data_IF_505496863771
#
_entry.id   IF_505496863771
#
_cell.length_a   1.000
_cell.length_b   1.000
_cell.length_c   1.000
_cell.angle_alpha   90.00
_cell.angle_beta   90.00
_cell.angle_gamma   90.00
#
_symmetry.space_group_name_H-M   'P 1'
#
loop_
_entity.id
_entity.type
_entity.pdbx_description
1 polymer ?
#
# COMPACT_ATOMS: atom_id res chain seq x y z
N UNK A 1 -52.87 6.32 -17.94
CA UNK A 1 -51.89 5.64 -16.64
C UNK A 1 -50.54 5.71 -17.53
N UNK A 2 -49.79 6.40 -16.95
CA UNK A 2 -48.77 7.01 -17.75
C UNK A 2 -47.85 6.99 -16.30
N UNK A 3 -47.22 5.77 -16.71
CA UNK A 3 -45.85 4.80 -15.84
C UNK A 3 -44.64 5.30 -16.36
N UNK A 4 -44.09 6.48 -15.51
CA UNK A 4 -42.76 7.24 -15.66
C UNK A 4 -41.96 6.06 -15.13
N UNK A 5 -40.34 5.98 -15.17
CA UNK A 5 -39.01 5.26 -14.51
C UNK A 5 -38.64 6.18 -13.76
N UNK A 6 -38.60 5.33 -12.54
CA UNK A 6 -37.76 6.68 -11.55
C UNK A 6 -36.64 5.99 -12.06
N UNK A 7 -35.69 6.68 -12.00
CA UNK A 7 -34.52 6.38 -11.88
C UNK A 7 -33.65 6.25 -10.20
N UNK A 8 -33.44 5.27 -10.38
CA UNK A 8 -32.52 5.05 -8.82
C UNK A 8 -31.43 5.88 -9.08
N UNK A 9 -31.01 6.69 -7.99
CA UNK A 9 -29.93 7.42 -7.53
C UNK A 9 -28.87 6.17 -6.52
N UNK A 10 -27.90 5.84 -7.09
CA UNK A 10 -26.76 4.79 -6.56
C UNK A 10 -26.33 6.08 -5.78
N UNK A 11 -26.41 6.48 -4.82
CA UNK A 11 -25.74 7.33 -3.37
C UNK A 11 -24.41 6.30 -2.94
N UNK A 12 -23.48 5.96 -3.97
CA UNK A 12 -22.49 5.71 -3.05
C UNK A 12 -21.99 6.50 -2.23
N UNK A 13 -22.18 6.55 -1.22
CA UNK A 13 -21.46 7.06 0.19
C UNK A 13 -20.83 6.27 0.55
N UNK A 14 -19.35 5.70 0.18
CA UNK A 14 -18.26 5.52 1.21
C UNK A 14 -17.81 6.66 1.79
N UNK A 15 -18.54 6.62 3.16
CA UNK A 15 -18.47 7.01 4.00
C UNK A 15 -16.87 7.77 4.24
N UNK A 16 -16.35 8.92 4.22
CA UNK A 16 -15.16 8.95 4.40
C UNK A 16 -14.60 9.36 5.68
N UNK A 17 -15.37 8.09 6.71
CA UNK A 17 -14.70 7.61 8.43
C UNK A 17 -13.19 7.51 7.87
N UNK A 18 -12.37 8.38 8.68
CA UNK A 18 -10.69 7.71 9.60
C UNK A 18 -11.08 6.68 10.07
N UNK A 19 -10.50 5.91 9.38
CA UNK A 19 -10.43 4.57 9.77
C UNK A 19 -9.64 4.26 11.03
N UNK A 20 -10.04 3.41 12.03
CA UNK A 20 -9.56 3.63 13.67
C UNK A 20 -8.46 3.43 13.20
N UNK A 21 -7.12 3.48 14.12
CA UNK A 21 -5.99 3.74 14.09
C UNK A 21 -5.77 1.87 14.33
N UNK A 22 -6.35 1.13 14.69
CA UNK A 22 -6.34 -0.23 15.15
C UNK A 22 -6.95 -1.25 14.63
N UNK A 23 -7.09 -1.38 13.36
CA UNK A 23 -7.86 -2.37 12.23
C UNK A 23 -7.54 -3.56 12.50
N UNK A 24 -8.53 -4.79 12.71
CA UNK A 24 -7.94 -6.20 13.60
C UNK A 24 -7.61 -6.78 12.59
N UNK A 25 -6.92 -7.81 11.93
CA UNK A 25 -6.67 -8.86 11.09
C UNK A 25 -7.97 -9.75 11.17
N UNK A 26 -8.51 -10.08 9.72
CA UNK A 26 -8.81 -11.82 9.90
C UNK A 26 -8.52 -12.50 10.61
N UNK A 27 -9.35 -13.23 11.18
CA UNK A 27 -8.88 -14.21 11.96
C UNK A 27 -8.65 -15.43 11.45
N UNK A 28 -7.69 -15.82 10.95
CA UNK A 28 -7.04 -17.42 10.49
C UNK A 28 -7.19 -18.48 11.50
N UNK A 29 -7.97 -19.58 10.89
CA UNK A 29 -8.17 -20.83 11.61
C UNK A 29 -6.53 -21.83 10.93
N UNK A 30 -6.59 -22.77 11.70
CA UNK A 30 -4.96 -23.64 11.46
C UNK A 30 -5.18 -24.40 10.00
N UNK A 31 -6.69 -24.58 9.88
CA UNK A 31 -6.99 -24.80 8.14
C UNK A 31 -6.64 -24.04 7.33
N UNK A 32 -6.94 -22.76 7.61
CA UNK A 32 -6.92 -21.56 6.42
C UNK A 32 -5.38 -21.30 6.58
N UNK A 33 -4.94 -21.71 7.43
CA UNK A 33 -3.11 -20.85 7.60
C UNK A 33 -2.29 -22.02 6.78
N UNK A 34 -2.93 -23.56 7.18
CA UNK A 34 -2.25 -24.84 6.29
C UNK A 34 -2.56 -24.25 4.66
N UNK A 35 -4.11 -23.80 4.33
CA UNK A 35 -4.04 -23.61 3.13
C UNK A 35 -3.73 -22.53 2.63
N UNK A 36 -3.07 -21.19 3.25
CA UNK A 36 -2.29 -19.99 2.38
C UNK A 36 -0.81 -20.53 2.44
N UNK A 37 -0.24 -21.34 3.38
CA UNK A 37 0.75 -21.64 3.61
C UNK A 37 1.45 -22.81 1.75
N UNK A 38 0.21 -24.00 2.07
CA UNK A 38 0.52 -24.35 0.94
C UNK A 38 0.20 -23.89 -0.71
N UNK A 39 -0.28 -23.42 -0.74
CA UNK A 39 -0.98 -22.26 -1.77
C UNK A 39 0.62 -21.10 -2.40
N UNK A 40 1.14 -21.03 -1.29
CA UNK A 40 2.19 -19.99 -1.22
C UNK A 40 3.26 -20.65 -1.63
N UNK A 41 3.53 -21.97 -1.58
CA UNK A 41 4.37 -22.91 -2.39
C UNK A 41 4.48 -23.42 -3.55
N UNK A 42 3.20 -23.25 -4.28
CA UNK A 42 2.87 -23.24 -5.58
C UNK A 42 3.14 -22.22 -6.41
N UNK A 43 3.01 -20.89 -5.55
CA UNK A 43 3.28 -19.49 -5.85
C UNK A 43 4.68 -18.97 -6.08
N UNK A 44 5.28 -19.17 -4.79
CA UNK A 44 6.57 -18.61 -4.48
C UNK A 44 7.70 -18.97 -5.98
N UNK A 45 8.13 -20.04 -6.53
CA UNK A 45 9.20 -19.88 -7.30
C UNK A 45 8.50 -18.88 -8.30
N UNK A 46 7.11 -18.49 -8.84
CA UNK A 46 6.83 -17.61 -9.78
C UNK A 46 6.74 -16.35 -9.46
N UNK A 47 6.96 -15.74 -7.89
CA UNK A 47 6.85 -14.64 -7.86
C UNK A 47 7.12 -13.34 -8.44
N UNK A 48 8.54 -13.35 -8.66
CA UNK A 48 9.61 -12.61 -9.67
C UNK A 48 8.84 -12.31 -10.86
N UNK A 49 7.96 -13.19 -11.44
CA UNK A 49 7.26 -13.34 -13.17
C UNK A 49 6.01 -12.58 -12.69
N UNK A 50 5.33 -13.01 -11.58
CA UNK A 50 4.39 -12.13 -11.03
C UNK A 50 4.55 -10.50 -11.07
N UNK A 51 5.32 -10.04 -10.07
CA UNK A 51 5.68 -9.37 -9.68
C UNK A 51 6.31 -8.00 -10.75
N UNK A 52 7.05 -8.44 -12.27
CA UNK A 52 8.24 -7.67 -12.70
C UNK A 52 7.89 -6.23 -13.34
N UNK A 53 6.54 -5.51 -12.81
CA UNK A 53 6.46 -4.23 -13.68
C UNK A 53 6.08 -3.02 -12.71
N UNK A 54 5.51 -3.61 -11.23
CA UNK A 54 4.84 -2.37 -10.68
C UNK A 54 5.42 -2.60 -8.95
N UNK A 55 5.94 -4.24 -8.54
CA UNK A 55 5.30 -4.62 -7.38
C UNK A 55 6.29 -5.58 -6.40
N UNK A 56 7.35 -5.80 -6.97
CA UNK A 56 8.45 -6.41 -6.65
C UNK A 56 8.84 -6.38 -4.60
N UNK A 57 9.01 -4.91 -4.63
CA UNK A 57 8.91 -4.18 -3.25
C UNK A 57 8.02 -4.84 -2.48
N UNK A 58 6.54 -4.71 -3.03
CA UNK A 58 5.15 -5.31 -2.41
C UNK A 58 4.97 -6.96 -2.28
N UNK A 59 4.96 -7.57 -3.46
CA UNK A 59 5.17 -9.01 -3.39
C UNK A 59 6.20 -9.44 -2.05
N UNK A 60 7.43 -9.18 -2.13
CA UNK A 60 8.61 -9.99 -1.28
C UNK A 60 8.37 -9.07 -0.08
N UNK A 61 8.05 -7.90 0.60
CA UNK A 61 8.27 -7.36 1.41
C UNK A 61 6.99 -7.59 2.57
N UNK A 62 5.93 -7.52 1.61
CA UNK A 62 4.64 -7.69 2.34
C UNK A 62 3.62 -9.09 2.23
N UNK A 63 3.46 -9.51 0.73
CA UNK A 63 2.98 -10.80 0.96
C UNK A 63 3.36 -12.17 1.16
N UNK A 64 4.77 -11.61 1.02
CA UNK A 64 6.07 -13.11 1.64
C UNK A 64 6.17 -12.92 3.18
N UNK A 65 6.30 -11.93 3.95
CA UNK A 65 6.14 -11.53 5.26
C UNK A 65 4.76 -11.79 5.98
N UNK A 66 3.41 -11.54 5.43
CA UNK A 66 2.51 -11.96 5.47
C UNK A 66 2.16 -13.61 6.02
N UNK A 67 2.51 -13.63 4.79
CA UNK A 67 2.34 -15.80 4.66
C UNK A 67 3.94 -16.22 5.90
N UNK A 68 4.67 -15.57 6.06
CA UNK A 68 5.81 -16.13 7.28
C UNK A 68 5.14 -15.66 8.53
N UNK A 69 3.67 -14.81 8.56
CA UNK A 69 3.90 -14.25 10.07
C UNK A 69 2.34 -14.60 10.14
N UNK A 70 1.80 -15.56 9.79
CA UNK A 70 0.77 -15.68 10.02
C UNK A 70 0.32 -16.11 11.55
N UNK A 71 0.95 -16.59 12.20
CA UNK A 71 0.78 -16.86 13.82
C UNK A 71 0.79 -15.45 14.53
N UNK A 72 1.45 -14.15 13.85
CA UNK A 72 1.43 -13.11 14.29
C UNK A 72 1.29 -12.06 13.54
N UNK A 73 0.69 -11.92 12.64
CA UNK A 73 0.12 -11.06 11.69
C UNK A 73 0.43 -9.21 12.07
N UNK A 74 -0.16 -8.94 13.55
CA UNK A 74 0.24 -7.49 13.73
C UNK A 74 1.79 -7.19 13.84
N UNK A 75 2.69 -8.53 13.72
CA UNK A 75 3.97 -7.67 13.61
C UNK A 75 4.39 -7.11 12.63
N UNK A 76 3.39 -7.30 11.02
CA UNK A 76 3.75 -6.31 10.12
C UNK A 76 3.05 -5.33 10.17
N UNK A 77 2.46 -4.59 11.29
CA UNK A 77 1.73 -3.25 11.41
C UNK A 77 2.61 -1.99 10.90
N UNK A 78 3.94 -2.14 11.36
CA UNK A 78 5.46 -1.41 11.60
C UNK A 78 5.61 -0.78 9.99
N UNK A 79 5.70 -2.29 9.40
CA UNK A 79 6.14 -1.80 8.03
C UNK A 79 5.26 -1.39 6.83
N UNK A 80 3.77 -1.82 6.76
CA UNK A 80 2.57 -1.38 6.71
C UNK A 80 2.55 0.17 6.62
N UNK A 81 2.64 0.32 7.92
CA UNK A 81 2.07 2.09 8.53
C UNK A 81 3.47 3.02 7.37
N UNK A 82 4.69 1.97 7.78
CA UNK A 82 5.85 2.99 7.02
C UNK A 82 5.83 2.98 5.46
N UNK A 83 4.99 2.17 4.56
CA UNK A 83 4.33 1.63 3.27
C UNK A 83 3.18 2.81 3.20
N UNK A 84 2.19 2.83 3.89
CA UNK A 84 1.38 3.84 3.97
C UNK A 84 1.69 5.13 3.78
N UNK A 85 3.06 5.86 4.72
CA UNK A 85 3.04 7.17 4.72
C UNK A 85 4.17 7.21 3.21
N UNK A 86 4.61 6.39 2.90
CA UNK A 86 5.18 6.50 1.81
C UNK A 86 4.43 6.98 0.15
N UNK A 87 3.11 5.79 0.35
CA UNK A 87 1.96 6.56 -0.49
C UNK A 87 1.24 7.70 0.10
N UNK A 88 1.28 8.05 0.68
CA UNK A 88 0.71 9.76 1.57
C UNK A 88 1.57 10.46 0.63
N UNK A 89 2.96 10.48 0.67
CA UNK A 89 3.83 11.52 0.11
C UNK A 89 3.55 11.60 -1.39
N UNK A 90 3.59 10.27 -1.78
CA UNK A 90 3.07 9.92 -3.26
C UNK A 90 1.78 10.78 -4.22
N UNK A 91 0.52 10.30 -2.79
CA UNK A 91 -0.42 11.30 -3.31
C UNK A 91 -0.21 12.65 -3.49
N UNK A 92 0.30 13.16 -2.74
CA UNK A 92 0.31 14.59 -2.53
C UNK A 92 0.73 15.21 -3.70
N UNK A 93 1.92 14.73 -4.14
CA UNK A 93 2.87 14.63 -5.07
C UNK A 93 2.42 14.43 -6.56
N UNK A 94 0.97 14.09 -6.42
CA UNK A 94 0.50 14.04 -7.98
C UNK A 94 1.01 12.46 -8.34
N UNK A 95 1.59 11.58 -7.89
CA UNK A 95 2.05 10.18 -8.13
C UNK A 95 1.91 8.78 -8.26
N UNK A 96 0.97 9.00 -7.33
CA UNK A 96 -0.32 7.89 -7.15
C UNK A 96 -1.69 8.59 -6.89
N UNK A 97 -2.72 7.51 -7.03
CA UNK A 97 -4.14 7.81 -6.84
C UNK A 97 -4.22 6.61 -6.04
N UNK A 98 -5.32 6.54 -5.05
CA UNK A 98 -5.78 5.50 -4.10
C UNK A 98 -6.31 4.35 -4.72
N UNK A 99 -6.85 4.51 -5.92
CA UNK A 99 -7.74 3.56 -6.90
C UNK A 99 -6.75 2.29 -7.06
N UNK A 100 -5.25 2.71 -7.15
CA UNK A 100 -4.58 1.76 -7.44
C UNK A 100 -4.22 0.05 -6.60
N UNK A 101 -4.77 0.71 -5.73
CA UNK A 101 -4.65 -0.13 -4.31
C UNK A 101 -5.69 -1.11 -4.79
N UNK A 102 -7.22 -0.82 -5.37
CA UNK A 102 -8.26 -1.92 -5.77
C UNK A 102 -7.71 -2.58 -6.74
N UNK A 103 -7.08 -2.17 -7.82
CA UNK A 103 -6.18 -2.97 -9.06
C UNK A 103 -5.26 -3.86 -8.67
N UNK A 104 -4.59 -3.41 -7.56
CA UNK A 104 -3.33 -4.33 -7.08
C UNK A 104 -3.96 -5.86 -6.67
N UNK A 105 -4.95 -5.17 -5.77
CA UNK A 105 -5.65 -6.56 -4.94
C UNK A 105 -6.12 -7.34 -6.45
N UNK A 106 -7.06 -6.98 -7.13
CA UNK A 106 -7.67 -8.06 -8.32
C UNK A 106 -6.48 -8.39 -8.96
N UNK A 107 -5.19 -7.55 -9.59
CA UNK A 107 -4.12 -8.40 -10.18
C UNK A 107 -3.61 -9.36 -9.64
N UNK A 108 -3.53 -9.44 -8.04
CA UNK A 108 -3.17 -10.24 -6.76
C UNK A 108 -3.61 -11.63 -7.03
N UNK A 109 -4.83 -11.63 -6.85
CA UNK A 109 -6.02 -12.32 -7.22
C UNK A 109 -6.35 -13.42 -8.27
N UNK A 110 -6.10 -12.29 -9.22
CA UNK A 110 -5.84 -12.60 -11.20
C UNK A 110 -4.67 -14.08 -11.11
N UNK A 111 -3.78 -13.36 -10.56
CA UNK A 111 -2.05 -14.03 -10.72
C UNK A 111 -2.04 -15.62 -10.13
N UNK A 112 -2.66 -14.96 -8.36
CA UNK A 112 -3.03 -16.38 -7.71
C UNK A 112 -3.59 -17.44 -8.27
N UNK A 113 -4.79 -17.15 -8.85
CA UNK A 113 -5.99 -18.50 -8.81
C UNK A 113 -5.49 -18.48 -10.08
N UNK A 114 -4.73 -17.82 -11.47
CA UNK A 114 -4.18 -18.89 -12.93
C UNK A 114 -3.07 -19.51 -12.09
N UNK A 115 -2.76 -19.19 -11.49
CA UNK A 115 -1.42 -20.88 -10.75
C UNK A 115 -1.76 -21.27 -9.87
N UNK A 116 -2.70 -21.36 -9.41
CA UNK A 116 -3.37 -22.62 -8.77
C UNK A 116 -4.21 -23.19 -9.39
N UNK A 117 -4.88 -22.94 -10.30
CA UNK A 117 -5.80 -23.34 -11.45
C UNK A 117 -5.39 -24.48 -12.02
N UNK A 118 -3.87 -24.57 -12.46
CA UNK A 118 -2.69 -25.62 -13.29
C UNK A 118 -2.69 -26.99 -12.22
N UNK A 119 -2.88 -26.69 -10.93
CA UNK A 119 -2.28 -27.55 -10.04
C UNK A 119 -3.44 -28.07 -9.03
N UNK A 120 -4.52 -27.63 -8.82
CA UNK A 120 -5.41 -28.09 -8.00
C UNK A 120 -6.97 -27.73 -8.79
N UNK A 121 -8.36 -28.70 -8.16
CA UNK A 121 -9.29 -28.16 -8.16
C UNK A 121 -10.32 -26.94 -8.36
N UNK A 122 -10.91 -26.53 -8.82
CA UNK A 122 -11.39 -25.33 -8.96
C UNK A 122 -12.11 -25.14 -7.46
N UNK A 123 -12.98 -25.95 -6.86
CA UNK A 123 -13.43 -25.64 -5.43
C UNK A 123 -12.31 -25.49 -4.74
N UNK A 124 -11.67 -26.22 -4.55
CA UNK A 124 -10.17 -26.05 -3.73
C UNK A 124 -9.54 -24.22 -4.34
N UNK A 125 -9.39 -23.91 -5.35
CA UNK A 125 -9.08 -22.87 -5.78
C UNK A 125 -9.75 -21.43 -4.99
N UNK A 126 -11.59 -22.01 -5.23
CA UNK A 126 -12.34 -20.52 -5.14
C UNK A 126 -11.83 -20.57 -3.53
N UNK A 127 -12.43 -21.81 -2.23
CA UNK A 127 -11.15 -21.83 -1.17
C UNK A 127 -10.46 -20.93 -0.85
N UNK A 128 -9.38 -21.19 -1.72
CA UNK A 128 -8.27 -20.51 -1.15
C UNK A 128 -7.89 -19.22 -1.83
N UNK A 129 -8.69 -18.55 -2.93
CA UNK A 129 -8.80 -17.04 -2.99
C UNK A 129 -9.68 -16.52 -2.56
N UNK A 130 -10.51 -17.38 -1.79
CA UNK A 130 -11.14 -16.03 -0.25
C UNK A 130 -10.37 -16.17 0.68
N UNK A 131 -9.56 -17.19 0.81
CA UNK A 131 -8.24 -16.49 1.78
C UNK A 131 -7.61 -15.81 1.04
N UNK A 132 -6.86 -15.94 0.65
CA UNK A 132 -6.08 -14.42 -0.20
C UNK A 132 -7.04 -13.10 -0.13
N UNK A 133 -8.49 -13.55 -0.27
CA UNK A 133 -8.81 -12.21 -0.81
C UNK A 133 -8.47 -11.43 0.80
N UNK A 134 -8.98 -12.47 1.80
CA UNK A 134 -9.12 -11.99 3.36
C UNK A 134 -7.37 -11.09 3.87
N UNK A 135 -7.02 -12.03 3.19
CA UNK A 135 -5.48 -11.36 3.51
C UNK A 135 -4.88 -10.16 3.24
N UNK A 136 -5.32 -10.16 1.43
CA UNK A 136 -4.68 -9.04 0.84
C UNK A 136 -5.74 -7.80 1.14
N UNK A 137 -6.56 -7.94 1.10
CA UNK A 137 -7.68 -6.93 1.97
C UNK A 137 -7.40 -6.17 3.61
N UNK A 138 -7.00 -7.28 4.42
CA UNK A 138 -6.74 -6.44 5.13
C UNK A 138 -5.11 -5.69 5.34
N UNK A 139 -4.08 -6.23 4.48
CA UNK A 139 -2.85 -5.60 4.48
C UNK A 139 -3.20 -4.64 3.69
N UNK A 140 -4.10 -4.09 2.87
CA UNK A 140 -4.28 -2.93 1.98
C UNK A 140 -5.34 -1.87 3.23
N UNK A 141 -6.15 -2.21 4.29
CA UNK A 141 -6.81 -1.25 5.09
C UNK A 141 -5.90 -0.83 5.94
N UNK A 142 -4.89 -1.39 6.19
CA UNK A 142 -3.61 -1.40 7.26
C UNK A 142 -2.59 0.04 6.16
N UNK A 143 -2.17 -0.39 5.08
CA UNK A 143 -1.60 0.28 4.51
C UNK A 143 -2.25 1.98 3.89
N UNK A 144 -3.82 1.75 3.44
CA UNK A 144 -4.91 2.92 3.47
C UNK A 144 -4.26 3.82 4.46
N UNK A 145 -4.86 3.05 5.59
CA UNK A 145 -4.74 3.78 7.16
C UNK A 145 -3.66 5.12 7.11
N UNK A 146 -2.49 4.32 6.98
CA UNK A 146 -1.14 4.87 7.28
C UNK A 146 -1.12 6.17 5.98
N UNK A 147 -1.74 5.32 4.98
CA UNK A 147 -1.66 6.63 3.43
C UNK A 147 -2.73 8.06 4.22
N UNK A 148 -3.41 7.75 4.71
CA UNK A 148 -4.25 8.64 5.25
C UNK A 148 -4.27 9.51 5.88
N UNK A 149 -3.81 8.82 7.68
CA UNK A 149 -2.73 9.58 8.37
C UNK A 149 -1.75 10.25 7.96
N UNK A 150 -0.57 10.21 6.99
CA UNK A 150 0.26 10.85 7.03
C UNK A 150 -0.85 12.45 5.93
N UNK A 151 -1.14 11.82 4.93
CA UNK A 151 -2.28 13.11 4.07
C UNK A 151 -2.72 13.66 4.94
N UNK A 152 -3.12 13.81 5.93
CA UNK A 152 -3.98 14.37 6.94
C UNK A 152 -3.19 15.21 7.87
N UNK A 153 -2.04 14.66 8.05
CA UNK A 153 -0.95 15.02 8.82
C UNK A 153 -0.17 16.67 7.88
N UNK A 154 0.44 16.42 6.56
CA UNK A 154 0.99 17.24 6.11
C UNK A 154 -0.26 18.41 5.91
N UNK A 155 -1.37 17.93 5.66
CA UNK A 155 -2.61 18.69 5.19
C UNK A 155 -2.68 19.94 6.44
N UNK A 156 -2.53 19.90 7.73
CA UNK A 156 -2.46 19.99 9.12
C UNK A 156 -1.36 21.25 8.80
N UNK A 157 0.17 20.27 8.75
CA UNK A 157 0.92 21.00 8.50
C UNK A 157 1.42 22.74 7.49
N UNK A 158 0.86 22.16 6.42
CA UNK A 158 0.79 23.63 5.83
C UNK A 158 -0.49 23.95 6.00
N UNK A 159 -1.47 24.26 6.53
CA UNK A 159 -2.50 25.19 6.89
C UNK A 159 -1.73 25.81 8.29
N UNK A 160 -1.13 25.00 8.80
CA UNK A 160 -0.62 26.22 10.37
C UNK A 160 0.67 27.23 9.48
N UNK A 161 1.52 26.31 8.89
CA UNK A 161 2.63 27.25 7.73
C UNK A 161 1.84 28.63 7.21
N UNK A 162 0.58 28.41 6.60
CA UNK A 162 0.18 29.30 6.27
C UNK A 162 -0.24 30.47 6.84
N UNK A 163 -1.14 30.24 7.92
CA UNK A 163 -1.03 31.04 9.73
C UNK A 163 0.03 31.53 9.83
N UNK A 164 1.16 30.97 10.09
CA UNK A 164 2.13 31.99 10.25
C UNK A 164 2.69 32.87 9.59
N UNK A 165 2.18 32.62 8.28
CA UNK A 165 2.71 33.85 7.20
C UNK A 165 1.78 34.98 7.12
N UNK A 166 0.54 34.78 7.45
CA UNK A 166 -0.33 36.12 7.77
C UNK A 166 -0.43 36.61 9.55
N UNK A 167 0.46 36.29 9.88
CA UNK A 167 0.55 36.86 11.46
C UNK A 167 1.88 37.45 11.80
N UNK A 168 2.55 38.06 10.64
CA UNK A 168 3.76 38.32 11.28
C UNK A 168 3.71 39.69 10.18
N UNK A 169 4.09 40.82 11.85
CA UNK A 169 4.09 42.11 10.96
C UNK A 169 6.04 42.21 10.80
N UNK A 170 6.03 42.96 9.23
CA UNK A 170 6.81 43.08 8.26
C UNK A 170 8.39 43.88 9.53
N UNK A 171 9.56 42.73 9.70
CA UNK A 171 10.66 43.67 9.61
C UNK A 171 11.51 43.40 8.83
N UNK A 172 11.85 44.16 7.87
CA UNK A 172 13.28 43.46 7.04
C UNK A 172 14.25 43.84 8.19
N UNK A 173 15.13 42.83 7.71
CA UNK A 173 16.54 42.89 8.08
C UNK A 173 17.00 42.11 6.94
N UNK A 174 17.70 42.50 5.94
CA UNK A 174 18.73 41.98 4.76
C UNK A 174 20.04 41.11 5.55
N UNK A 175 19.93 39.65 5.58
CA UNK A 175 21.55 39.13 5.75
C UNK A 175 21.78 38.13 4.18
N UNK A 176 22.56 38.42 3.40
CA UNK A 176 23.10 37.55 2.46
C UNK A 176 23.83 36.41 3.15
N UNK A 177 23.34 35.19 2.34
CA UNK A 177 24.05 34.09 2.64
C UNK A 177 23.99 33.02 1.49
N UNK A 178 25.06 32.55 1.25
CA UNK A 178 24.89 32.04 -0.17
C UNK A 178 24.41 30.76 -0.23
N UNK A 179 23.62 30.46 -1.49
CA UNK A 179 23.17 28.98 -1.69
C UNK A 179 24.25 28.42 -2.00
N UNK A 180 23.81 27.35 -1.48
CA UNK A 180 24.51 26.04 -2.04
C UNK A 180 23.84 24.82 -2.30
N UNK A 181 23.55 25.19 -4.12
CA UNK A 181 22.81 23.99 -4.52
C UNK A 181 23.08 22.87 -4.07
N UNK A 182 22.20 21.67 -3.35
CA UNK A 182 22.25 20.37 -3.17
C UNK A 182 20.94 19.98 -4.60
N UNK A 183 22.01 19.85 -5.66
CA UNK A 183 21.78 19.26 -6.83
C UNK A 183 21.49 17.39 -6.27
N UNK A 184 19.63 17.42 -6.39
CA UNK A 184 19.74 15.99 -6.22
C UNK A 184 19.67 15.20 -7.75
N UNK A 185 20.91 14.48 -8.16
CA UNK A 185 20.71 13.30 -9.75
C UNK A 185 20.26 12.54 -9.44
N UNK A 186 18.99 12.69 -9.63
CA UNK A 186 18.17 10.70 -9.98
C UNK A 186 19.31 10.19 -11.08
N UNK A 187 20.09 8.99 -10.19
CA UNK A 187 21.07 8.56 -12.08
C UNK A 187 20.08 7.42 -11.83
N UNK A 188 19.32 7.15 -12.91
CA UNK A 188 19.10 5.54 -13.65
C UNK A 188 19.74 4.29 -12.70
N UNK A 189 19.64 3.82 -12.26
CA UNK A 189 20.23 2.55 -12.04
C UNK A 189 20.17 1.45 -12.82
N UNK A 190 21.38 0.96 -13.32
CA UNK A 190 21.28 -0.16 -14.96
C UNK A 190 21.40 -1.04 -13.81
N UNK A 191 20.27 -2.21 -13.97
CA UNK A 191 20.10 -3.46 -13.51
C UNK A 191 21.18 -4.14 -13.64
N UNK A 192 22.42 -4.65 -13.52
CA UNK A 192 23.19 -5.83 -14.46
C UNK A 192 23.97 -6.58 -13.37
N UNK A 193 23.83 -6.01 -11.69
CA UNK A 193 24.65 -6.88 -11.44
C UNK A 193 23.83 -6.80 -9.89
N UNK A 194 22.86 -7.93 -9.23
CA UNK A 194 22.39 -7.81 -8.37
C UNK A 194 22.97 -8.11 -6.79
N UNK A 195 23.47 -6.60 -6.41
CA UNK A 195 24.08 -6.74 -4.92
C UNK A 195 24.01 -4.95 -4.45
N UNK A 196 23.06 -4.76 -3.41
CA UNK A 196 22.60 -3.75 -2.76
C UNK A 196 23.14 -3.42 -1.53
N UNK A 197 24.24 -3.17 -1.39
CA UNK A 197 24.98 -2.51 -0.58
C UNK A 197 24.57 -1.54 -0.17
N UNK A 198 23.87 -1.28 1.35
CA UNK A 198 23.20 0.35 1.83
C UNK A 198 24.40 0.92 3.02
N UNK A 199 25.45 1.43 2.39
CA UNK A 199 26.02 2.21 3.21
C UNK A 199 25.12 3.87 3.78
N UNK A 200 24.91 3.86 4.78
CA UNK A 200 24.76 5.30 5.48
C UNK A 200 25.87 6.20 5.71
N UNK A 201 25.63 7.44 5.04
CA UNK A 201 27.15 8.44 5.26
C UNK A 201 26.28 9.54 5.05
N UNK A 202 25.75 9.82 6.75
CA UNK A 202 25.87 11.22 7.07
C UNK A 202 26.70 11.70 7.44
N UNK A 203 26.64 13.84 7.21
CA UNK A 203 27.08 14.51 8.81
C UNK A 203 26.55 15.14 8.86
#
# INVERSE_FOLDING_TARGET
MSTSPKSASITDTEEDEMPPSNIPWYTFTDDDKHDLEHSWKIIEPKKNQIACDIYEMIFNQVIEGAVRALDNLPSLDIILDNLGRRHGKLEVNGKFRSYYWSTFLECCIFNIRLNLSKKMNSLEVDRIIILWRCLLRDVMKKIKAGTTADIAQRMLQMSIEESRMFSLPAIHKESNASSADVSFSFETVDLKNGRVLVEFIGD
#
